data_IF_609086494551
#
_entry.id   IF_609086494551
#
_cell.length_a   1.000
_cell.length_b   1.000
_cell.length_c   1.000
_cell.angle_alpha   90.00
_cell.angle_beta   90.00
_cell.angle_gamma   90.00
#
_symmetry.space_group_name_H-M   'P 1'
#
loop_
_entity.id
_entity.type
_entity.pdbx_description
1 polymer ?
#
# COMPACT_ATOMS: atom_id res chain seq x y z
N UNK A 1 26.13 -3.26 9.59
CA UNK A 1 24.52 -2.66 9.38
C UNK A 1 23.34 -3.55 10.17
N UNK A 2 23.16 -2.39 11.31
CA UNK A 2 21.92 -3.99 12.06
C UNK A 2 20.70 -4.25 11.55
N UNK A 3 20.51 -5.20 11.32
CA UNK A 3 19.24 -5.20 10.29
C UNK A 3 18.02 -5.28 11.25
N UNK A 4 16.83 -4.27 10.53
CA UNK A 4 15.97 -4.59 11.21
C UNK A 4 15.44 -6.06 11.76
N UNK A 5 14.87 -6.58 12.89
CA UNK A 5 14.56 -7.95 13.09
C UNK A 5 13.89 -7.48 14.75
N UNK A 6 12.68 -8.34 14.47
CA UNK A 6 11.82 -8.68 15.64
C UNK A 6 12.06 -9.93 16.93
N UNK A 7 11.47 -9.86 17.68
CA UNK A 7 11.12 -11.02 19.11
C UNK A 7 11.10 -12.55 17.67
N UNK A 8 10.03 -12.49 16.89
CA UNK A 8 10.26 -13.54 16.35
C UNK A 8 11.04 -13.83 14.89
N UNK A 9 12.22 -13.26 15.14
CA UNK A 9 12.87 -13.48 13.77
C UNK A 9 12.85 -12.83 12.28
N UNK A 10 11.68 -11.80 12.40
CA UNK A 10 10.87 -11.21 11.15
C UNK A 10 11.78 -10.45 10.80
N UNK A 11 12.07 -10.22 9.48
CA UNK A 11 13.14 -8.79 9.11
C UNK A 11 12.81 -7.85 8.04
N UNK A 12 12.91 -6.80 8.48
CA UNK A 12 11.82 -5.58 7.72
C UNK A 12 12.90 -5.05 6.71
N UNK A 13 12.55 -5.07 5.64
CA UNK A 13 13.31 -4.83 4.60
C UNK A 13 12.18 -3.65 3.75
N UNK A 14 11.07 -3.47 4.21
CA UNK A 14 9.91 -2.66 3.48
C UNK A 14 8.97 -1.50 4.11
N UNK A 15 9.51 -0.32 3.87
CA UNK A 15 8.66 0.98 4.49
C UNK A 15 7.51 0.94 3.49
N UNK A 16 6.12 1.22 4.10
CA UNK A 16 5.30 1.85 3.80
C UNK A 16 4.92 3.52 4.55
N UNK A 17 5.31 4.34 3.90
CA UNK A 17 5.56 6.56 4.17
C UNK A 17 4.72 6.55 3.88
N UNK A 18 3.15 7.00 4.44
CA UNK A 18 2.25 7.94 4.26
C UNK A 18 2.61 9.28 4.65
N UNK A 19 2.52 9.81 3.36
CA UNK A 19 2.91 11.13 3.03
C UNK A 19 1.64 12.45 3.53
N UNK A 20 0.53 11.86 3.55
CA UNK A 20 -0.65 12.86 3.96
C UNK A 20 -2.08 11.77 4.11
N UNK A 21 -3.19 12.06 5.03
CA UNK A 21 -3.93 11.43 4.60
C UNK A 21 -5.39 12.13 3.80
N UNK A 22 -5.03 13.11 3.23
CA UNK A 22 -5.93 13.80 2.25
C UNK A 22 -6.26 12.55 1.16
N UNK A 23 -7.75 12.79 0.43
CA UNK A 23 -8.11 11.85 -0.41
C UNK A 23 -8.96 13.01 -1.03
N UNK A 24 -8.80 12.95 -2.55
CA UNK A 24 -10.00 12.93 -3.58
C UNK A 24 -11.17 12.47 -3.81
N UNK A 25 -10.86 10.98 -3.22
CA UNK A 25 -12.29 9.87 -3.46
C UNK A 25 -12.46 9.22 -1.98
N UNK A 26 -14.02 9.35 -2.26
CA UNK A 26 -14.04 8.94 -1.18
C UNK A 26 -15.31 7.08 -1.25
N UNK A 27 -13.78 6.04 -1.12
CA UNK A 27 -14.14 4.88 -1.30
C UNK A 27 -15.02 4.54 -0.41
N UNK A 28 -15.94 3.80 -0.60
CA UNK A 28 -17.09 3.22 0.58
C UNK A 28 -16.68 2.16 1.70
N UNK A 29 -15.15 1.90 1.30
CA UNK A 29 -14.68 0.71 2.46
C UNK A 29 -13.41 1.30 3.16
N UNK A 30 -13.05 2.63 2.66
CA UNK A 30 -11.90 3.63 3.50
C UNK A 30 -12.46 4.86 3.81
N UNK A 31 -12.86 5.75 2.81
CA UNK A 31 -13.27 7.08 3.33
C UNK A 31 -14.88 7.36 2.85
N UNK A 32 -15.96 6.56 3.49
CA UNK A 32 -17.08 7.01 2.78
C UNK A 32 -17.57 8.48 2.73
N UNK A 33 -17.56 8.95 3.81
CA UNK A 33 -17.48 10.46 3.71
C UNK A 33 -16.51 11.20 3.01
N UNK A 34 -15.75 10.94 2.22
CA UNK A 34 -14.66 11.70 2.04
C UNK A 34 -13.65 12.26 3.48
N UNK A 35 -12.74 13.18 2.84
CA UNK A 35 -11.62 13.07 3.50
C UNK A 35 -12.27 14.68 4.23
N UNK A 36 -12.40 14.50 5.82
CA UNK A 36 -12.71 16.00 6.64
C UNK A 36 -11.48 16.72 7.14
N UNK A 37 -11.29 17.60 6.52
CA UNK A 37 -10.32 18.68 7.08
C UNK A 37 -10.47 19.37 8.59
N UNK A 38 -9.47 18.30 9.75
CA UNK A 38 -9.97 18.62 10.99
C UNK A 38 -8.79 19.51 11.57
N UNK A 39 -9.54 20.61 11.39
CA UNK A 39 -8.27 22.37 11.31
C UNK A 39 -7.64 22.83 10.02
N UNK A 40 -6.83 23.87 10.38
CA UNK A 40 -6.09 23.69 9.46
C UNK A 40 -4.51 24.28 9.93
N UNK A 41 -3.52 22.95 10.29
CA UNK A 41 -2.65 22.69 10.19
C UNK A 41 -1.78 22.56 9.32
N UNK A 42 -1.09 24.02 8.58
CA UNK A 42 -0.22 23.34 7.51
C UNK A 42 1.16 22.91 7.97
N UNK A 43 1.77 22.40 9.16
CA UNK A 43 2.99 21.66 9.72
C UNK A 43 2.62 20.14 10.38
N UNK A 44 0.83 19.83 9.86
CA UNK A 44 0.88 18.36 10.37
C UNK A 44 1.20 17.50 9.64
N UNK A 45 1.40 17.71 8.34
CA UNK A 45 2.32 16.57 7.38
C UNK A 45 3.85 16.77 7.84
N UNK A 46 4.38 15.23 7.71
CA UNK A 46 5.75 15.50 7.66
C UNK A 46 6.31 16.16 6.39
N UNK A 47 7.42 17.20 6.36
CA UNK A 47 7.93 17.81 5.92
C UNK A 47 8.64 17.36 4.57
N UNK A 48 9.50 17.87 3.63
CA UNK A 48 10.54 17.28 2.56
C UNK A 48 11.99 16.94 3.58
N UNK A 49 12.28 17.65 4.12
CA UNK A 49 13.37 16.95 5.21
C UNK A 49 13.20 16.36 6.34
N UNK A 50 11.99 16.19 7.43
CA UNK A 50 11.92 14.93 7.65
C UNK A 50 11.30 13.58 6.91
N UNK A 51 10.72 13.51 6.18
CA UNK A 51 10.46 12.68 4.57
C UNK A 51 12.08 11.81 4.54
N UNK A 52 13.11 13.02 4.67
CA UNK A 52 14.31 12.73 4.11
C UNK A 52 15.51 11.88 5.06
N UNK A 53 15.13 12.62 6.27
CA UNK A 53 15.35 11.72 7.21
C UNK A 53 15.29 10.68 7.99
N UNK A 54 13.65 10.23 7.52
CA UNK A 54 13.12 8.82 7.97
C UNK A 54 13.75 8.34 7.03
N UNK A 55 13.52 8.17 5.41
CA UNK A 55 14.24 7.60 4.88
C UNK A 55 15.48 6.93 5.01
N UNK A 56 16.24 8.29 5.41
CA UNK A 56 18.00 8.07 5.88
C UNK A 56 17.92 6.62 7.07
N UNK A 57 17.17 6.99 7.80
CA UNK A 57 17.11 6.29 8.86
C UNK A 57 16.83 4.82 8.76
N UNK A 58 15.40 4.61 7.82
CA UNK A 58 15.30 2.65 7.46
C UNK A 58 16.04 2.46 6.51
N UNK A 59 16.93 3.27 5.34
CA UNK A 59 17.85 2.89 4.77
C UNK A 59 19.51 2.38 5.34
N UNK A 60 19.56 3.04 6.27
CA UNK A 60 21.02 2.76 7.01
C UNK A 60 20.30 1.64 7.93
N UNK A 61 19.19 1.22 8.14
CA UNK A 61 18.78 -0.24 8.99
C UNK A 61 18.60 -1.27 7.91
N UNK A 62 18.62 -1.07 6.68
CA UNK A 62 18.23 -1.86 5.62
C UNK A 62 17.06 -2.15 4.89
N UNK A 63 16.61 -1.16 4.99
CA UNK A 63 14.93 -0.82 4.42
C UNK A 63 15.71 -1.09 2.91
N UNK A 64 15.24 -1.47 2.02
CA UNK A 64 15.59 -1.65 0.35
C UNK A 64 14.51 -1.09 -0.09
N UNK A 65 13.42 -0.83 0.33
CA UNK A 65 12.02 -0.60 -0.44
C UNK A 65 11.31 0.15 0.15
N UNK A 66 10.71 1.10 -0.71
CA UNK A 66 9.75 2.39 0.13
C UNK A 66 8.47 2.70 -0.47
N UNK A 67 7.51 2.39 -0.02
CA UNK A 67 6.31 2.73 -0.65
C UNK A 67 5.58 4.05 -0.08
N UNK A 68 5.38 4.80 -1.06
CA UNK A 68 5.04 6.19 -0.60
C UNK A 68 3.13 5.87 -0.80
N UNK A 69 2.39 6.43 0.05
CA UNK A 69 1.09 5.99 0.12
C UNK A 69 0.45 7.19 0.74
N UNK A 70 -0.65 7.16 1.37
CA UNK A 70 -1.73 7.77 2.57
C UNK A 70 -2.79 7.81 2.10
N UNK A 71 -3.48 9.13 2.02
CA UNK A 71 -5.11 9.18 1.02
C UNK A 71 -4.79 9.12 -0.35
N UNK A 72 -4.21 9.93 -1.13
CA UNK A 72 -4.01 10.14 -2.30
C UNK A 72 -2.71 10.61 -2.45
N UNK A 73 -1.15 10.20 -2.47
CA UNK A 73 -0.45 10.90 -2.19
C UNK A 73 -0.04 11.84 -3.32
N UNK A 74 -0.50 11.51 -4.53
CA UNK A 74 -0.23 12.56 -5.67
C UNK A 74 -0.68 13.89 -5.37
N UNK A 75 -1.81 14.20 -4.34
CA UNK A 75 -2.41 15.72 -4.26
C UNK A 75 -1.42 16.48 -3.62
N UNK A 76 -0.11 15.58 -2.59
CA UNK A 76 1.02 16.72 -2.25
C UNK A 76 1.91 17.68 -3.34
N UNK A 77 1.78 18.56 -3.36
CA UNK A 77 2.68 19.75 -4.32
C UNK A 77 4.10 19.42 -4.38
N UNK A 78 4.26 18.93 -3.28
CA UNK A 78 5.70 18.43 -3.31
C UNK A 78 6.23 17.07 -3.62
N UNK A 79 5.26 16.30 -4.08
CA UNK A 79 5.20 15.04 -4.35
C UNK A 79 6.26 14.55 -5.03
N UNK A 80 6.66 15.19 -6.44
CA UNK A 80 8.12 15.12 -7.12
C UNK A 80 9.46 15.36 -6.37
N UNK A 81 9.29 16.25 -5.37
CA UNK A 81 10.75 16.12 -5.11
C UNK A 81 10.78 15.09 -3.77
N UNK A 82 9.46 14.61 -3.14
CA UNK A 82 9.91 13.84 -2.23
C UNK A 82 10.34 12.36 -2.86
N UNK A 83 9.51 12.36 -4.01
CA UNK A 83 10.49 10.99 -4.93
C UNK A 83 11.97 11.28 -4.88
N UNK A 84 12.33 12.40 -5.25
CA UNK A 84 13.93 12.72 -6.03
C UNK A 84 14.43 12.50 -4.54
N UNK A 85 14.32 12.84 -3.26
CA UNK A 85 14.94 12.79 -1.91
C UNK A 85 15.11 11.57 -1.25
N UNK A 86 14.15 11.10 -1.99
CA UNK A 86 14.58 9.63 -1.16
C UNK A 86 14.85 8.64 -2.06
N UNK A 87 14.74 9.33 -3.66
CA UNK A 87 15.91 7.94 -4.47
C UNK A 87 17.18 8.61 -4.10
N UNK A 88 17.89 9.89 -3.79
CA UNK A 88 18.90 10.27 -3.03
C UNK A 88 19.93 8.86 -2.41
N UNK A 89 19.09 8.03 -2.01
CA UNK A 89 19.25 6.94 -1.18
C UNK A 89 19.73 5.91 -2.32
N UNK A 90 20.98 5.34 -2.09
CA UNK A 90 21.25 4.41 -3.47
C UNK A 90 20.76 3.38 -2.70
N UNK A 91 20.82 2.82 -1.31
CA UNK A 91 19.78 1.98 -0.59
C UNK A 91 19.01 1.38 -1.00
N UNK A 92 17.99 2.74 -1.30
CA UNK A 92 16.42 2.09 -1.41
C UNK A 92 16.65 1.77 -3.46
N UNK A 93 16.58 0.03 -3.58
CA UNK A 93 16.39 0.08 -4.94
C UNK A 93 15.14 -0.11 -5.34
N UNK A 94 13.90 0.19 -5.02
CA UNK A 94 12.37 -0.02 -4.67
C UNK A 94 12.12 1.37 -4.44
N UNK A 95 11.60 2.11 -5.12
CA UNK A 95 10.87 3.12 -4.59
C UNK A 95 9.22 3.23 -5.65
N UNK A 96 8.18 3.23 -5.00
CA UNK A 96 6.67 2.55 -5.17
C UNK A 96 5.89 3.29 -5.08
N UNK A 97 4.94 3.92 -5.50
CA UNK A 97 3.58 4.56 -5.07
C UNK A 97 2.22 3.52 -5.05
N UNK A 98 1.48 3.84 -4.26
CA UNK A 98 0.25 3.69 -4.25
C UNK A 98 -0.88 4.43 -4.42
N UNK A 99 -1.87 4.85 -5.54
CA UNK A 99 -2.22 5.88 -5.52
C UNK A 99 -3.71 5.45 -6.50
N UNK A 100 -4.72 6.44 -6.19
CA UNK A 100 -5.87 5.90 -7.24
C UNK A 100 -6.21 6.54 -8.67
N UNK A 101 -4.92 6.66 -9.04
CA UNK A 101 -4.52 7.15 -10.32
C UNK A 101 -5.02 8.05 -11.05
N UNK A 102 -5.39 9.24 -10.07
CA UNK A 102 -6.44 10.61 -10.78
C UNK A 102 -5.56 11.20 -11.42
N UNK A 103 -4.18 11.19 -11.35
CA UNK A 103 -3.03 12.13 -11.96
C UNK A 103 -2.41 10.99 -12.98
N UNK A 104 -2.49 10.48 -12.79
CA UNK A 104 -1.76 9.22 -13.51
C UNK A 104 -1.29 9.39 -14.92
N UNK A 105 -2.59 9.84 -15.64
CA UNK A 105 -2.24 10.06 -17.17
C UNK A 105 -0.96 11.02 -17.04
N UNK A 106 -1.53 12.54 -16.62
CA UNK A 106 -0.68 13.94 -16.77
C UNK A 106 0.85 13.57 -15.98
N UNK A 107 0.99 12.99 -14.54
CA UNK A 107 2.39 13.49 -14.19
C UNK A 107 2.90 12.45 -14.33
N UNK A 108 2.70 10.72 -14.95
CA UNK A 108 3.44 9.84 -14.55
C UNK A 108 5.04 9.78 -15.01
N UNK A 109 4.99 10.55 -16.53
CA UNK A 109 6.29 10.38 -16.57
C UNK A 109 7.36 11.70 -15.88
N UNK A 110 6.97 12.40 -15.27
CA UNK A 110 7.76 13.52 -14.32
C UNK A 110 7.82 12.64 -13.28
N UNK A 111 7.20 11.32 -12.59
CA UNK A 111 7.17 10.32 -11.35
C UNK A 111 8.22 9.46 -11.68
N UNK A 112 8.55 9.06 -12.59
CA UNK A 112 9.30 8.14 -13.65
C UNK A 112 10.47 9.03 -13.33
N UNK A 113 11.07 9.99 -13.95
CA UNK A 113 12.11 11.28 -14.29
C UNK A 113 12.44 11.15 -13.14
N UNK A 114 11.66 11.56 -12.11
CA UNK A 114 12.15 11.51 -10.39
C UNK A 114 12.54 10.47 -9.78
N UNK A 115 12.89 9.36 -10.18
CA UNK A 115 12.94 7.91 -9.92
C UNK A 115 11.73 7.04 -9.43
N UNK A 116 10.55 7.28 -9.86
CA UNK A 116 9.36 6.22 -9.05
C UNK A 116 10.30 4.97 -9.79
N UNK A 117 10.31 3.82 -9.30
CA UNK A 117 10.57 2.32 -10.09
C UNK A 117 9.33 1.36 -9.70
N UNK A 118 8.48 1.98 -9.66
CA UNK A 118 6.91 0.88 -9.29
C UNK A 118 5.55 1.51 -8.82
N UNK A 119 4.53 1.08 -9.79
CA UNK A 119 3.16 1.68 -9.04
C UNK A 119 2.37 0.26 -8.71
N UNK A 120 1.18 0.80 -8.27
CA UNK A 120 0.18 0.21 -7.68
C UNK A 120 -0.90 1.49 -7.57
N UNK A 121 -1.65 0.98 -9.17
CA UNK A 121 -3.04 1.64 -9.07
C UNK A 121 -4.28 1.27 -8.16
N UNK A 122 -5.46 1.58 -7.48
CA UNK A 122 -6.40 1.45 -7.03
C UNK A 122 -7.73 1.08 -8.16
N UNK A 123 -8.18 0.02 -8.08
CA UNK A 123 -9.01 -0.14 -9.61
C UNK A 123 -10.06 -1.32 -9.19
N UNK A 124 -11.01 -1.18 -8.15
CA UNK A 124 -11.75 -2.29 -7.65
C UNK A 124 -13.21 -2.65 -8.53
N UNK A 125 -13.13 -1.47 -9.95
CA UNK A 125 -14.18 -2.29 -10.85
C UNK A 125 -13.43 -2.01 -12.41
N UNK A 126 -13.88 -2.99 -13.52
CA UNK A 126 -13.72 -2.56 -14.87
C UNK A 126 -15.34 -2.16 -15.28
N UNK A 127 -16.04 -2.20 -14.52
CA UNK A 127 -17.56 -1.26 -14.96
C UNK A 127 -17.08 -0.09 -14.22
N UNK A 128 -17.06 1.33 -15.13
CA UNK A 128 -17.03 2.38 -15.14
C UNK A 128 -18.37 3.03 -13.79
N UNK A 129 -19.51 2.43 -13.97
CA UNK A 129 -20.71 2.87 -13.32
C UNK A 129 -20.05 1.92 -11.47
N UNK A 130 -20.13 1.25 -11.89
CA UNK A 130 -19.52 0.07 -10.29
C UNK A 130 -18.24 0.73 -9.58
N UNK A 131 -17.69 1.18 -10.92
CA UNK A 131 -16.18 2.02 -10.20
C UNK A 131 -16.63 3.39 -9.47
N UNK A 132 -17.54 3.95 -10.48
CA UNK A 132 -18.06 5.23 -9.81
C UNK A 132 -19.21 5.22 -8.51
N UNK A 133 -19.80 4.39 -8.18
CA UNK A 133 -20.89 3.72 -6.72
C UNK A 133 -19.57 3.44 -5.72
N UNK A 134 -18.50 2.83 -5.87
CA UNK A 134 -17.69 2.55 -4.90
C UNK A 134 -16.86 3.68 -4.58
N UNK A 135 -16.24 4.51 -5.76
CA UNK A 135 -15.28 5.71 -5.37
C UNK A 135 -15.42 6.64 -4.92
N UNK A 136 -17.12 7.03 -5.33
CA UNK A 136 -17.68 8.36 -5.31
C UNK A 136 -17.47 9.29 -6.43
N UNK A 137 -16.48 8.71 -7.27
CA UNK A 137 -15.74 9.71 -8.62
C UNK A 137 -15.68 9.41 -10.26
N UNK A 138 -16.43 9.99 -10.98
CA UNK A 138 -16.69 9.89 -12.51
C UNK A 138 -15.03 10.08 -13.51
N UNK A 139 -14.11 8.90 -12.69
CA UNK A 139 -12.79 8.48 -13.21
C UNK A 139 -12.25 7.66 -14.06
N UNK A 140 -13.01 6.70 -14.12
CA UNK A 140 -12.62 5.40 -14.46
C UNK A 140 -11.71 5.44 -15.52
N UNK A 141 -12.01 6.12 -16.80
CA UNK A 141 -11.37 6.71 -17.95
C UNK A 141 -10.15 6.69 -17.33
N UNK A 142 -10.24 7.81 -17.00
CA UNK A 142 -8.66 8.24 -16.33
C UNK A 142 -7.69 8.06 -16.03
N UNK A 143 -8.48 7.07 -15.25
CA UNK A 143 -7.82 6.23 -14.42
C UNK A 143 -6.87 5.35 -15.51
N UNK A 144 -7.59 4.41 -16.42
CA UNK A 144 -7.42 3.37 -16.95
C UNK A 144 -6.18 3.98 -18.01
N UNK A 145 -6.48 5.81 -18.73
CA UNK A 145 -5.55 6.05 -19.38
C UNK A 145 -4.45 6.32 -18.58
N UNK A 146 -4.61 6.48 -17.49
CA UNK A 146 -3.28 6.46 -16.72
C UNK A 146 -2.28 5.32 -16.41
N UNK A 147 -2.75 4.16 -16.47
CA UNK A 147 -2.02 2.56 -16.75
C UNK A 147 -1.28 2.37 -17.93
N UNK A 148 -2.43 2.52 -18.94
CA UNK A 148 -1.78 3.28 -20.22
C UNK A 148 -0.56 3.80 -20.40
N UNK A 149 -0.84 5.14 -20.21
CA UNK A 149 0.57 6.10 -19.91
C UNK A 149 1.74 6.01 -19.39
N UNK A 150 1.10 4.30 -17.89
CA UNK A 150 2.57 3.93 -17.51
C UNK A 150 3.14 3.29 -18.38
N UNK A 151 2.87 2.07 -18.91
CA UNK A 151 3.35 1.17 -19.95
C UNK A 151 4.54 2.05 -20.68
N UNK A 152 3.60 3.24 -21.23
CA UNK A 152 4.34 4.01 -22.77
C UNK A 152 5.54 4.87 -22.24
N UNK A 153 5.24 5.13 -20.24
CA UNK A 153 6.36 5.32 -20.25
C UNK A 153 7.74 4.62 -19.50
N UNK A 154 7.81 3.63 -19.90
CA UNK A 154 8.47 2.41 -19.38
C UNK A 154 8.46 1.53 -18.38
N UNK A 155 7.40 1.77 -17.46
CA UNK A 155 7.34 0.76 -16.28
C UNK A 155 7.09 -0.60 -17.32
N UNK A 156 7.82 -1.43 -16.68
CA UNK A 156 7.55 -2.95 -17.82
C UNK A 156 6.60 -3.79 -16.96
N UNK A 157 5.92 -3.57 -15.22
CA UNK A 157 4.84 -3.91 -14.77
C UNK A 157 4.40 -3.08 -14.24
N UNK A 158 2.75 -2.66 -14.42
CA UNK A 158 1.74 -1.85 -12.92
C UNK A 158 1.05 -2.87 -12.10
N UNK A 159 0.92 -2.78 -11.11
CA UNK A 159 0.26 -3.51 -9.98
C UNK A 159 -1.24 -2.92 -9.80
N UNK A 160 -2.08 -3.76 -9.54
CA UNK A 160 -3.78 -2.80 -9.89
C UNK A 160 -4.20 -3.67 -8.59
N UNK A 161 -4.30 -2.80 -7.46
CA UNK A 161 -5.06 -3.36 -6.23
C UNK A 161 -6.21 -2.94 -6.41
N UNK A 162 -7.35 -4.16 -5.92
CA UNK A 162 -9.05 -4.05 -6.07
C UNK A 162 -9.56 -4.87 -4.36
N UNK A 163 -9.99 -4.54 -4.07
CA UNK A 163 -10.63 -4.64 -2.92
C UNK A 163 -11.61 -5.93 -2.85
N UNK A 164 -11.74 -7.19 -2.24
CA UNK A 164 -12.80 -7.80 -2.68
C UNK A 164 -14.10 -8.07 -2.12
N UNK A 165 -14.88 -7.84 -3.08
CA UNK A 165 -16.07 -7.70 -1.73
C UNK A 165 -17.66 -8.24 -2.40
N UNK A 166 -18.19 -9.37 -1.94
CA UNK A 166 -18.91 -10.10 -2.28
C UNK A 166 -19.79 -9.88 -3.46
N UNK A 167 -20.50 -8.92 -3.17
CA UNK A 167 -21.69 -8.78 -4.31
C UNK A 167 -21.00 -7.29 -5.11
N UNK A 168 -19.86 -7.63 -5.18
CA UNK A 168 -19.52 -6.07 -5.97
C UNK A 168 -18.76 -6.46 -6.61
N UNK A 169 -17.56 -7.26 -6.72
CA UNK A 169 -16.61 -7.49 -8.09
C UNK A 169 -16.13 -9.19 -8.00
N UNK A 170 -16.58 -10.19 -6.41
CA UNK A 170 -15.93 -11.28 -6.37
C UNK A 170 -16.51 -12.36 -7.58
N UNK A 171 -17.72 -11.84 -8.27
CA UNK A 171 -18.24 -12.61 -9.30
C UNK A 171 -17.55 -12.22 -10.48
N UNK A 172 -16.35 -11.10 -10.48
CA UNK A 172 -15.75 -10.67 -11.63
C UNK A 172 -14.62 -11.30 -12.31
N UNK A 173 -13.95 -12.16 -11.42
CA UNK A 173 -13.08 -12.78 -11.78
C UNK A 173 -12.58 -12.73 -13.37
N UNK A 174 -13.65 -13.47 -13.90
CA UNK A 174 -13.22 -13.47 -16.05
C UNK A 174 -13.00 -12.53 -16.21
N UNK A 175 -13.55 -11.07 -16.11
CA UNK A 175 -13.46 -9.92 -16.87
C UNK A 175 -12.03 -9.02 -16.61
N UNK A 176 -11.56 -9.43 -15.20
CA UNK A 176 -10.24 -9.13 -14.62
C UNK A 176 -9.16 -10.26 -15.37
N UNK A 177 -9.41 -11.53 -15.52
CA UNK A 177 -8.57 -12.29 -16.60
C UNK A 177 -8.61 -11.94 -17.46
N UNK A 178 -9.61 -11.49 -18.42
CA UNK A 178 -9.19 -11.25 -20.00
C UNK A 178 -8.53 -9.88 -19.64
N UNK A 179 -9.08 -9.00 -18.95
CA UNK A 179 -7.99 -8.20 -19.01
C UNK A 179 -6.13 -8.03 -18.85
N UNK A 180 -6.00 -8.87 -17.80
CA UNK A 180 -4.88 -9.00 -17.81
C UNK A 180 -3.85 -9.79 -19.04
N UNK A 181 -5.02 -10.78 -19.71
CA UNK A 181 -4.61 -11.66 -20.49
C UNK A 181 -3.10 -11.32 -21.50
N UNK A 182 -3.20 -9.69 -22.36
CA UNK A 182 -2.23 -9.55 -23.24
C UNK A 182 -1.57 -8.17 -22.28
N UNK A 183 -1.58 -8.13 -21.34
CA UNK A 183 -0.98 -7.05 -20.54
C UNK A 183 -0.40 -7.17 -19.49
N UNK A 184 0.78 -6.75 -19.01
CA UNK A 184 1.78 -7.08 -17.82
C UNK A 184 1.38 -6.71 -16.99
N UNK A 185 -0.05 -6.58 -16.09
CA UNK A 185 -0.87 -5.92 -14.91
C UNK A 185 -0.54 -7.38 -13.72
N UNK A 186 -0.08 -7.17 -12.93
CA UNK A 186 -0.27 -8.10 -11.30
C UNK A 186 -1.35 -6.97 -11.12
N UNK A 187 -2.67 -7.85 -11.32
CA UNK A 187 -4.18 -7.87 -10.57
C UNK A 187 -3.78 -8.48 -8.87
N UNK A 188 -4.10 -7.47 -7.91
CA UNK A 188 -4.38 -8.12 -6.36
C UNK A 188 -6.08 -8.04 -6.26
N UNK A 189 -6.32 -9.07 -5.90
CA UNK A 189 -7.63 -8.98 -4.73
C UNK A 189 -6.87 -8.93 -3.31
N UNK A 190 -7.71 -8.07 -3.00
CA UNK A 190 -7.17 -7.70 -1.48
C UNK A 190 -8.69 -8.45 -1.05
N UNK A 191 -8.42 -8.72 0.12
CA UNK A 191 -9.54 -9.45 1.13
C UNK A 191 -10.30 -7.54 1.93
N UNK A 192 -11.37 -7.45 1.99
CA UNK A 192 -11.75 -6.47 2.57
C UNK A 192 -11.53 -7.14 4.16
N UNK A 193 -10.83 -6.00 4.65
CA UNK A 193 -10.50 -5.71 6.07
C UNK A 193 -11.54 -5.02 7.12
N UNK A 194 -11.48 -6.04 8.23
CA UNK A 194 -12.61 -4.88 8.97
C UNK A 194 -11.53 -4.19 9.84
N UNK A 195 -12.75 -2.35 9.55
CA UNK A 195 -12.19 -1.64 10.44
C UNK A 195 -12.91 -1.01 11.44
N UNK A 196 -12.31 -0.27 12.57
CA UNK A 196 -13.30 0.62 13.71
C UNK A 196 -14.52 0.68 13.19
N UNK A 197 -14.58 1.58 12.42
CA UNK A 197 -15.62 2.11 11.24
C UNK A 197 -16.85 1.66 10.05
N UNK A 198 -16.29 0.43 10.10
CA UNK A 198 -16.38 -0.20 8.48
C UNK A 198 -16.96 -2.46 9.04
N UNK A 199 -17.39 -2.16 10.38
CA UNK A 199 -17.81 -3.50 10.85
C UNK A 199 -19.22 -3.73 10.37
N UNK A 200 -20.01 -3.01 9.85
CA UNK A 200 -21.27 -3.40 9.01
C UNK A 200 -21.21 -3.55 7.37
N UNK A 201 -20.40 -3.09 6.62
CA UNK A 201 -20.14 -3.04 5.78
C UNK A 201 -19.07 -4.38 5.44
N UNK A 202 -18.14 -4.75 6.55
CA UNK A 202 -17.41 -6.21 6.22
C UNK A 202 -18.29 -7.29 6.68
N UNK A 203 -19.30 -7.14 7.45
CA UNK A 203 -20.50 -8.29 7.71
C UNK A 203 -20.86 -8.49 6.13
N UNK A 204 -21.08 -7.65 5.67
CA UNK A 204 -22.24 -7.82 3.96
C UNK A 204 -21.31 -8.15 3.02
N UNK A 205 -20.04 -7.48 3.11
CA UNK A 205 -19.16 -7.73 1.94
C UNK A 205 -18.20 -8.67 2.00
N UNK A 206 -18.07 -8.77 3.48
CA UNK A 206 -16.78 -10.16 2.90
C UNK A 206 -16.51 -11.14 2.61
N UNK A 207 -15.57 -11.28 1.74
CA UNK A 207 -15.52 -12.50 1.24
C UNK A 207 -13.99 -13.36 1.04
N UNK A 208 -13.88 -14.36 1.79
CA UNK A 208 -12.52 -15.25 1.36
C UNK A 208 -11.63 -15.01 0.37
N UNK A 209 -10.13 -14.37 0.10
CA UNK A 209 -10.10 -14.64 -1.27
C UNK A 209 -9.45 -15.83 -1.78
N UNK A 210 -9.95 -17.11 -0.89
CA UNK A 210 -9.85 -18.42 -0.95
C UNK A 210 -10.57 -19.05 -2.43
N UNK A 211 -11.91 -18.37 -2.39
CA UNK A 211 -12.77 -18.57 -3.36
C UNK A 211 -11.66 -17.97 -4.54
N UNK A 212 -11.43 -17.16 -4.82
CA UNK A 212 -10.16 -17.10 -5.91
C UNK A 212 -9.43 -17.66 -6.21
N UNK A 213 -8.66 -18.12 -5.30
CA UNK A 213 -7.29 -18.97 -5.43
C UNK A 213 -8.14 -20.97 -5.71
N UNK A 214 -8.87 -21.34 -5.09
CA UNK A 214 -9.54 -22.85 -5.56
C UNK A 214 -9.97 -22.31 -7.52
N UNK A 215 -10.47 -21.31 -7.76
CA UNK A 215 -10.81 -20.97 -9.32
C UNK A 215 -9.69 -20.77 -10.00
N UNK A 216 -8.33 -20.35 -9.80
CA UNK A 216 -7.37 -20.08 -9.86
C UNK A 216 -6.37 -21.31 -10.40
N UNK A 217 -6.23 -21.78 -9.32
CA UNK A 217 -5.78 -23.41 -9.22
C UNK A 217 -6.45 -24.14 -10.39
N UNK A 218 -8.29 -24.60 -9.89
CA UNK A 218 -8.74 -25.19 -11.21
C UNK A 218 -8.82 -24.88 -12.80
N UNK A 219 -7.96 -23.42 -12.90
CA UNK A 219 -8.09 -23.14 -14.13
C UNK A 219 -6.30 -23.52 -14.95
N UNK A 220 -5.48 -24.15 -13.99
CA UNK A 220 -4.20 -24.14 -14.09
C UNK A 220 -2.62 -23.10 -13.99
N UNK A 221 -3.63 -22.20 -13.10
CA UNK A 221 -2.41 -21.38 -12.49
C UNK A 221 -1.69 -21.92 -11.60
N UNK A 222 -0.17 -21.26 -11.34
CA UNK A 222 0.67 -21.91 -10.67
C UNK A 222 0.79 -21.08 -9.73
N UNK A 223 0.81 -21.49 -8.63
CA UNK A 223 1.50 -19.95 -7.49
C UNK A 223 3.15 -20.26 -7.65
N UNK A 224 3.62 -18.97 -7.63
CA UNK A 224 5.02 -18.43 -7.76
C UNK A 224 5.68 -17.98 -6.01
N UNK A 225 6.70 -18.44 -6.08
CA UNK A 225 7.93 -18.36 -5.13
C UNK A 225 7.65 -17.17 -4.71
N UNK A 226 7.56 -16.85 -3.16
CA UNK A 226 7.99 -15.32 -2.89
C UNK A 226 9.66 -14.84 -2.51
N UNK A 227 9.79 -13.57 -3.26
CA UNK A 227 10.82 -13.25 -3.18
C UNK A 227 11.27 -12.24 -1.58
N UNK A 228 12.17 -12.23 -0.55
CA UNK A 228 12.14 -11.62 0.37
C UNK A 228 11.61 -10.25 0.61
N UNK A 229 12.04 -9.45 -0.58
CA UNK A 229 11.14 -8.03 -0.49
C UNK A 229 9.72 -7.88 -0.79
N UNK A 230 9.45 -8.70 -1.36
CA UNK A 230 7.94 -9.20 -1.56
C UNK A 230 7.06 -8.48 -0.68
N UNK A 231 5.99 -7.92 -1.29
CA UNK A 231 4.35 -7.53 -0.03
C UNK A 231 4.02 -9.40 -0.02
N UNK A 232 2.89 -8.74 0.60
CA UNK A 232 2.12 -10.19 1.43
C UNK A 232 1.47 -10.70 0.31
N UNK A 233 1.29 -10.38 -0.81
CA UNK A 233 0.11 -11.40 -1.75
C UNK A 233 0.90 -12.69 -2.23
N UNK A 234 0.08 -13.63 -2.27
CA UNK A 234 0.33 -14.75 -2.50
C UNK A 234 -0.06 -14.83 -5.07
N UNK A 235 1.47 -14.29 -5.23
CA UNK A 235 1.59 -14.41 -6.60
C UNK A 235 1.27 -15.89 -7.63
N UNK A 236 0.40 -16.00 -8.76
CA UNK A 236 -0.14 -16.76 -9.65
C UNK A 236 0.48 -16.34 -10.67
N UNK A 237 0.64 -17.14 -11.74
CA UNK A 237 0.77 -16.87 -13.28
C UNK A 237 0.21 -18.17 -13.63
N UNK A 238 0.02 -17.57 -15.33
CA UNK A 238 -0.20 -18.85 -16.11
C UNK A 238 0.49 -18.61 -17.65
N UNK A 239 1.01 -19.75 -18.49
CA UNK A 239 1.45 -19.88 -19.09
C UNK A 239 0.79 -18.61 -20.70
N UNK A 240 -0.77 -18.60 -20.73
CA UNK A 240 -1.36 -18.11 -21.71
C UNK A 240 -1.63 -16.86 -21.38
N UNK A 241 -1.17 -15.75 -20.16
CA UNK A 241 -1.41 -14.12 -19.86
C UNK A 241 -0.27 -13.92 -19.95
N UNK A 242 -0.29 -12.89 -19.79
CA UNK A 242 1.18 -11.89 -19.48
C UNK A 242 1.01 -11.12 -17.99
N UNK A 243 -0.12 -10.95 -17.55
CA UNK A 243 -0.68 -10.42 -16.59
C UNK A 243 -0.38 -11.73 -15.50
N UNK A 244 -0.35 -11.37 -14.26
CA UNK A 244 -0.31 -12.24 -12.75
C UNK A 244 -1.58 -11.70 -11.95
N UNK A 245 -1.92 -12.86 -11.24
CA UNK A 245 -2.79 -12.77 -9.64
C UNK A 245 -2.28 -12.70 -9.02
N UNK A 246 -2.59 -11.63 -7.36
CA UNK A 246 -2.15 -11.46 -6.38
C UNK A 246 -3.13 -11.78 -5.57
N UNK A 247 -3.01 -12.61 -4.55
CA UNK A 247 -4.08 -12.54 -3.33
C UNK A 247 -3.31 -12.20 -1.78
N UNK A 248 -4.05 -11.07 -1.54
CA UNK A 248 -3.65 -11.02 -0.41
C UNK A 248 -4.77 -11.17 0.94
N UNK A 249 -5.07 -12.20 1.43
CA UNK A 249 -5.73 -12.67 2.86
C UNK A 249 -5.11 -12.71 3.95
N UNK A 250 -5.60 -11.60 4.12
CA UNK A 250 -5.19 -11.04 5.61
C UNK A 250 -5.75 -12.07 7.16
N UNK A 251 -6.84 -12.81 6.37
CA UNK A 251 -7.89 -13.79 7.55
C UNK A 251 -6.99 -14.85 7.45
N UNK A 252 -6.01 -15.15 6.70
CA UNK A 252 -5.29 -16.74 7.13
C UNK A 252 -4.42 -16.83 8.19
N UNK A 253 -4.38 -18.25 8.47
CA UNK A 253 -3.33 -18.18 10.06
C UNK A 253 -1.76 -17.87 9.37
N UNK A 254 -1.14 -17.67 8.73
CA UNK A 254 0.16 -17.44 8.49
C UNK A 254 0.55 -16.82 8.00
N UNK A 255 -0.46 -15.73 7.84
CA UNK A 255 -0.27 -14.52 7.00
C UNK A 255 0.75 -13.26 7.44
N UNK A 256 0.79 -13.49 8.85
CA UNK A 256 1.96 -12.72 9.39
C UNK A 256 3.23 -13.14 10.27
N UNK A 257 3.62 -14.29 9.83
CA UNK A 257 5.09 -14.98 9.74
C UNK A 257 5.85 -14.64 8.90
N UNK A 258 5.25 -13.97 7.66
CA UNK A 258 6.46 -13.97 6.44
C UNK A 258 6.67 -12.22 6.84
N UNK A 259 5.63 -11.52 8.06
CA UNK A 259 5.64 -10.04 7.02
C UNK A 259 7.12 -8.92 7.61
N UNK A 260 7.45 -8.71 6.61
CA UNK A 260 8.60 -7.50 5.98
C UNK A 260 7.87 -6.02 5.83
N UNK A 261 7.55 -5.65 6.58
CA UNK A 261 6.98 -4.12 6.48
C UNK A 261 6.86 -3.58 7.69
N UNK A 262 6.97 -2.13 7.90
CA UNK A 262 6.51 -1.52 8.96
C UNK A 262 6.18 -0.20 8.27
N UNK A 263 5.63 0.77 9.14
CA UNK A 263 4.81 2.06 8.50
C UNK A 263 5.14 3.11 9.02
N UNK A 264 5.16 4.49 8.12
CA UNK A 264 5.32 5.94 9.33
C UNK A 264 4.29 6.69 8.69
N UNK A 265 3.34 6.84 9.41
CA UNK A 265 1.99 7.91 9.17
C UNK A 265 2.73 9.19 8.88
N UNK A 266 1.66 9.83 7.98
CA UNK A 266 1.83 11.37 7.37
C UNK A 266 2.31 12.24 8.45
N UNK A 267 1.76 12.00 9.90
CA UNK A 267 2.76 12.87 11.37
C UNK A 267 3.45 12.55 11.98
N UNK A 268 4.38 11.21 11.35
CA UNK A 268 5.61 10.61 11.82
C UNK A 268 5.14 10.00 12.42
N UNK A 269 4.58 9.06 13.30
CA UNK A 269 4.32 8.13 13.88
C UNK A 269 4.75 6.61 13.52
N UNK A 270 5.92 5.82 13.72
CA UNK A 270 6.13 4.18 13.46
C UNK A 270 4.87 3.23 13.55
N UNK A 271 4.11 3.06 13.00
CA UNK A 271 3.31 1.45 13.18
C UNK A 271 4.25 0.32 13.05
N UNK A 272 3.88 -0.67 13.92
CA UNK A 272 4.51 -1.87 13.68
C UNK A 272 3.87 -2.58 12.68
N UNK A 273 2.18 -2.56 12.96
CA UNK A 273 1.28 -3.08 12.42
C UNK A 273 0.09 -2.33 11.55
N UNK A 274 -0.69 -2.53 10.39
CA UNK A 274 -2.11 -1.71 10.01
C UNK A 274 -2.68 -1.86 11.06
N UNK A 275 -3.10 -3.12 11.92
CA UNK A 275 -3.80 -3.13 12.67
C UNK A 275 -3.30 -3.39 14.58
N UNK A 276 -1.98 -2.50 14.76
CA UNK A 276 -1.71 -2.34 15.84
C UNK A 276 -2.53 -1.13 16.51
N UNK A 277 -1.78 -0.93 17.62
CA UNK A 277 -2.00 -0.22 18.94
C UNK A 277 -1.83 1.00 18.70
N UNK A 278 -1.44 2.47 19.55
CA UNK A 278 -0.82 3.81 19.21
C UNK A 278 0.46 3.46 18.76
N UNK A 279 1.00 4.20 17.55
CA UNK A 279 1.97 4.37 16.87
C UNK A 279 3.22 4.93 17.64
N UNK A 280 4.65 4.72 17.13
CA UNK A 280 5.39 5.30 18.37
C UNK A 280 5.65 6.55 17.52
N UNK A 281 5.90 7.68 18.30
CA UNK A 281 6.50 9.15 17.67
C UNK A 281 7.70 9.11 17.67
N UNK A 282 8.00 9.72 16.07
CA UNK A 282 9.32 9.88 15.66
C UNK A 282 9.45 11.34 15.53
N UNK A 283 8.67 12.26 15.29
CA UNK A 283 8.86 13.58 14.61
C UNK A 283 9.65 14.43 15.50
N UNK A 284 9.75 13.93 17.00
CA UNK A 284 10.99 15.23 17.74
C UNK A 284 12.37 14.55 16.93
N UNK A 285 12.48 13.78 16.52
CA UNK A 285 13.77 13.04 16.27
C UNK A 285 13.65 13.36 15.17
N UNK A 286 13.20 14.25 13.94
CA UNK A 286 12.90 14.18 12.87
C UNK A 286 13.83 15.80 12.70
N UNK A 287 13.67 16.70 13.38
CA UNK A 287 13.83 18.04 13.44
C UNK A 287 15.33 18.56 12.92
N UNK A 288 16.50 17.26 12.98
CA UNK A 288 18.00 17.49 12.78
C UNK A 288 18.34 16.61 12.65
N UNK A 289 18.96 16.36 11.53
CA UNK A 289 20.18 15.56 11.34
C UNK A 289 21.60 14.93 12.41
N UNK A 290 21.56 15.53 13.60
CA UNK A 290 21.87 15.11 14.69
C UNK A 290 21.44 13.98 15.32
N UNK A 291 20.10 13.67 15.39
CA UNK A 291 19.00 13.01 15.91
C UNK A 291 18.76 11.62 15.23
N UNK A 292 20.18 11.54 14.40
CA UNK A 292 19.49 10.31 13.32
C UNK A 292 20.03 8.87 14.05
N UNK A 293 21.25 9.05 15.22
CA UNK A 293 21.34 7.30 15.83
C UNK A 293 20.31 7.41 16.74
N UNK A 294 19.99 8.12 17.33
CA UNK A 294 18.96 8.13 18.81
C UNK A 294 17.42 8.12 17.63
N UNK A 295 17.18 8.05 16.42
CA UNK A 295 15.75 8.29 15.11
C UNK A 295 15.93 6.41 15.12
N UNK A 296 17.27 5.75 15.05
CA UNK A 296 17.79 4.01 14.46
C UNK A 296 17.79 3.57 15.70
N UNK A 297 17.81 3.88 16.54
CA UNK A 297 17.67 3.00 18.02
C UNK A 297 16.33 3.37 18.14
N UNK A 298 15.52 4.36 17.99
CA UNK A 298 13.56 4.46 18.85
C UNK A 298 13.41 3.09 17.77
N UNK A 299 13.19 3.41 16.29
CA UNK A 299 12.92 2.54 15.42
C UNK A 299 13.02 1.08 15.70
N UNK A 300 14.83 0.40 15.85
CA UNK A 300 15.21 -0.80 16.57
C UNK A 300 14.40 -1.08 17.22
N UNK A 301 14.78 0.15 18.69
CA UNK A 301 13.84 -0.51 19.75
C UNK A 301 12.62 -0.73 19.84
N UNK A 302 11.72 -0.16 19.15
CA UNK A 302 10.15 -0.07 18.91
C UNK A 302 9.92 -1.94 18.20
N UNK A 303 10.66 -2.23 17.38
CA UNK A 303 10.66 -4.00 17.08
C UNK A 303 10.33 -4.68 18.09
N UNK A 304 10.75 -4.74 19.16
CA UNK A 304 10.81 -5.23 20.81
C UNK A 304 9.20 -5.62 20.87
N UNK A 305 8.25 -4.76 20.80
CA UNK A 305 7.19 -4.69 21.03
C UNK A 305 6.53 -5.14 19.97
N UNK A 306 6.62 -5.41 18.74
CA UNK A 306 6.17 -6.11 17.68
C UNK A 306 4.86 -7.21 17.90
N UNK A 307 3.55 -7.94 17.90
CA UNK A 307 3.30 -8.80 18.09
C UNK A 307 3.43 -9.83 16.92
N UNK A 308 3.18 -10.79 17.54
CA UNK A 308 3.02 -12.45 16.47
C UNK A 308 2.21 -12.22 15.36
N UNK A 309 1.36 -11.58 15.48
CA UNK A 309 -0.05 -11.06 14.67
C UNK A 309 -1.00 -10.38 14.88
N UNK A 310 -2.06 -10.07 14.26
CA UNK A 310 -2.77 -8.74 14.17
C UNK A 310 -4.06 -8.98 14.61
N UNK A 311 -4.30 -9.98 15.05
CA UNK A 311 -5.68 -10.55 15.73
C UNK A 311 -6.88 -10.49 14.44
N UNK A 312 -6.98 -9.86 13.63
CA UNK A 312 -7.60 -9.83 13.39
C UNK A 312 -9.07 -11.15 13.24
N UNK A 313 -8.63 -12.15 12.92
CA UNK A 313 -9.04 -13.20 12.65
C UNK A 313 -10.09 -13.51 14.08
N UNK A 314 -9.73 -12.59 15.64
CA UNK A 314 -10.22 -12.60 16.77
C UNK A 314 -11.02 -11.26 16.60
N UNK A 315 -11.27 -10.43 15.71
CA UNK A 315 -12.24 -9.30 15.44
C UNK A 315 -11.54 -8.41 16.29
N UNK A 316 -10.28 -8.02 16.24
CA UNK A 316 -9.63 -7.41 16.84
C UNK A 316 -9.03 -6.31 16.07
N UNK A 317 -9.14 -5.48 15.22
CA UNK A 317 -9.18 -4.52 14.08
C UNK A 317 -8.23 -3.25 14.87
N UNK A 318 -7.55 -3.55 16.27
CA UNK A 318 -6.98 -2.33 17.07
C UNK A 318 -7.17 -0.65 16.98
N UNK A 319 -6.84 0.38 16.99
CA UNK A 319 -6.70 1.44 16.92
C UNK A 319 -6.92 2.32 14.67
N UNK A 320 -7.29 1.24 14.18
CA UNK A 320 -7.39 1.75 12.88
C UNK A 320 -8.99 1.85 12.33
N UNK A 321 -9.11 2.90 12.57
CA UNK A 321 -10.15 3.18 12.18
C UNK A 321 -10.87 3.51 10.80
N UNK A 322 -10.06 3.96 10.05
CA UNK A 322 -9.75 3.99 8.46
C UNK A 322 -7.92 3.75 8.20
N UNK A 323 -8.78 3.17 6.60
CA UNK A 323 -7.10 2.62 5.77
C UNK A 323 -6.29 3.60 5.41
N UNK A 324 -6.78 5.23 5.18
CA UNK A 324 -6.27 6.24 5.05
C UNK A 324 -4.96 6.81 5.48
N UNK A 325 -5.46 7.05 7.01
CA UNK A 325 -4.03 7.49 8.40
C UNK A 325 -3.52 6.64 8.22
N UNK A 326 -2.46 5.41 8.20
CA UNK A 326 -1.53 5.09 7.82
C UNK A 326 -0.90 4.85 6.73
N UNK A 327 -1.76 4.57 5.50
CA UNK A 327 -1.42 4.14 4.29
C UNK A 327 -2.00 2.79 3.76
N UNK A 328 -3.51 2.19 4.05
CA UNK A 328 -4.10 0.89 3.85
C UNK A 328 -3.37 0.27 2.50
#
# INVERSE_FOLDING_TARGET
>A
MSQLTDAFARKFYYLRLSITDVCNFRCTYCLPDGYQANGTNPHRFLSLDEIRRVSRAFAELGTEKVRLTGGEPSLRRDFVDIIAAIRENPAIRTLAVTTNGYRLARDVAQWRDAGLTALNVSVDSLDARQFHAITGQDKFRQVMDGIDAAFDCGFAKVKVNTVLMRDVNAGSLQTFLDWIKHRPIQLRFIELMETGEGGDLFRRHHVSGEVIRQQLLQQGWQQQQRARSDGPAQVFSHPDYQGEIGLIMPYEKDFCLSCNRLRVSAIGNLHLCLFGEQGIPLRDLLADDRHLDDLKMRISGGLSTKKQTHFLHEGNSGITQNLSFIGG
#
